data_IF_471434508809
#
_entry.id   IF_471434508809
#
_cell.length_a   1.000
_cell.length_b   1.000
_cell.length_c   1.000
_cell.angle_alpha   90.00
_cell.angle_beta   90.00
_cell.angle_gamma   90.00
#
_symmetry.space_group_name_H-M   'P 1'
#
loop_
_entity.id
_entity.type
_entity.pdbx_description
1 polymer ?
#
# COMPACT_ATOMS: atom_id res chain seq x y z
N UNK A 1 -20.60 -0.78 -28.36
CA UNK A 1 -21.56 -0.06 -27.53
C UNK A 1 -21.29 -0.56 -25.82
N UNK A 2 -21.27 0.94 -25.32
CA UNK A 2 -21.02 0.35 -23.56
C UNK A 2 -21.94 1.84 -23.33
N UNK A 3 -23.38 1.45 -22.00
CA UNK A 3 -23.86 2.50 -21.54
C UNK A 3 -23.40 2.68 -20.32
N UNK A 4 -23.66 3.97 -20.10
CA UNK A 4 -22.84 4.47 -18.67
C UNK A 4 -24.13 4.71 -18.08
N UNK A 5 -24.29 4.52 -16.53
CA UNK A 5 -24.85 4.46 -15.83
C UNK A 5 -26.07 6.09 -15.83
N UNK A 6 -25.58 6.50 -16.56
CA UNK A 6 -26.48 8.31 -16.61
C UNK A 6 -27.16 7.77 -18.29
N UNK A 7 -27.54 6.67 -18.82
CA UNK A 7 -28.14 6.33 -20.07
C UNK A 7 -27.39 6.80 -21.00
N UNK A 8 -26.25 7.41 -20.93
CA UNK A 8 -25.46 7.71 -22.29
C UNK A 8 -24.41 6.44 -23.01
N UNK A 9 -24.71 6.29 -24.11
CA UNK A 9 -24.07 5.24 -25.07
C UNK A 9 -22.29 5.88 -25.57
N UNK A 10 -21.82 4.57 -25.51
CA UNK A 10 -20.31 5.06 -26.19
C UNK A 10 -19.71 3.86 -26.72
N UNK A 11 -19.70 4.33 -28.08
CA UNK A 11 -18.91 3.24 -28.89
C UNK A 11 -17.37 3.07 -28.57
N UNK A 12 -16.70 1.71 -28.75
CA UNK A 12 -15.38 1.46 -28.17
C UNK A 12 -15.04 0.04 -29.44
N UNK A 13 -14.42 -0.06 -29.44
CA UNK A 13 -13.34 -1.37 -30.12
C UNK A 13 -12.80 -2.14 -29.26
N UNK A 14 -12.62 -1.62 -27.85
CA UNK A 14 -12.01 -2.49 -26.42
C UNK A 14 -12.57 -1.93 -25.17
N UNK A 15 -12.31 -2.78 -24.20
CA UNK A 15 -12.72 -2.21 -22.95
C UNK A 15 -12.01 -2.61 -22.26
N UNK A 16 -10.59 -2.05 -21.32
CA UNK A 16 -10.38 -2.16 -20.44
C UNK A 16 -10.99 -1.74 -18.90
N UNK A 17 -11.34 -3.00 -17.90
CA UNK A 17 -11.45 -2.83 -16.53
C UNK A 17 -10.25 -3.07 -15.60
N UNK A 18 -9.94 -1.55 -15.27
CA UNK A 18 -8.98 -1.82 -13.93
C UNK A 18 -9.51 -0.58 -12.55
N UNK A 19 -10.56 -1.45 -12.75
CA UNK A 19 -11.38 -0.67 -11.25
C UNK A 19 -10.28 -1.47 -9.89
N UNK A 20 -9.46 -1.79 -9.36
CA UNK A 20 -8.53 -2.14 -8.53
C UNK A 20 -8.46 -3.76 -8.07
N UNK A 21 -7.97 -4.31 -7.64
CA UNK A 21 -7.69 -5.59 -7.11
C UNK A 21 -8.23 -5.98 -6.05
N UNK A 22 -8.31 -7.48 -5.07
CA UNK A 22 -8.73 -8.17 -4.20
C UNK A 22 -8.15 -8.81 -3.83
N UNK A 23 -7.24 -9.35 -2.29
CA UNK A 23 -6.66 -10.47 -2.18
C UNK A 23 -7.53 -11.70 -2.64
N UNK A 24 -7.00 -12.78 -2.94
CA UNK A 24 -7.83 -13.88 -3.39
C UNK A 24 -7.51 -14.61 -2.26
N UNK A 25 -8.65 -14.90 -1.79
CA UNK A 25 -8.78 -15.72 -0.39
C UNK A 25 -9.49 -16.95 -0.35
N UNK A 26 -10.30 -17.50 -1.73
CA UNK A 26 -11.31 -18.74 -1.81
C UNK A 26 -10.77 -19.75 -1.07
N UNK A 27 -9.44 -20.04 -1.76
CA UNK A 27 -9.31 -21.05 -0.94
C UNK A 27 -8.71 -21.44 0.28
N UNK A 28 -8.23 -20.11 1.10
CA UNK A 28 -8.01 -20.15 2.45
C UNK A 28 -9.00 -20.30 3.49
N UNK A 29 -10.10 -19.49 2.90
CA UNK A 29 -11.20 -19.87 3.30
C UNK A 29 -11.98 -21.24 3.05
N UNK A 30 -11.91 -21.82 2.16
CA UNK A 30 -12.05 -23.34 1.89
C UNK A 30 -11.48 -23.87 3.65
N UNK A 31 -10.20 -23.66 3.49
CA UNK A 31 -9.40 -24.24 4.60
C UNK A 31 -9.54 -24.06 5.89
N UNK A 32 -10.15 -22.92 5.83
CA UNK A 32 -10.66 -22.36 7.48
C UNK A 32 -9.83 -21.29 8.19
N UNK A 33 -9.08 -20.84 7.30
CA UNK A 33 -7.97 -20.05 7.81
C UNK A 33 -8.52 -18.97 8.09
N UNK A 34 -8.24 -18.05 9.13
CA UNK A 34 -8.51 -16.50 9.54
C UNK A 34 -8.27 -15.82 8.01
N UNK A 35 -9.30 -14.98 7.99
CA UNK A 35 -9.46 -13.84 6.96
C UNK A 35 -10.18 -12.77 7.02
N UNK A 36 -9.64 -10.88 6.48
CA UNK A 36 -10.11 -10.12 6.75
C UNK A 36 -10.51 -9.51 5.27
N UNK A 37 -9.40 -8.64 4.79
CA UNK A 37 -9.22 -7.85 3.51
C UNK A 37 -8.35 -8.81 2.69
N UNK A 38 -7.48 -9.62 3.43
CA UNK A 38 -6.91 -10.65 2.40
C UNK A 38 -6.66 -11.76 3.74
N UNK A 39 -5.60 -12.94 3.61
CA UNK A 39 -5.26 -13.64 4.48
C UNK A 39 -4.33 -13.29 5.60
N UNK A 40 -5.20 -13.52 6.84
CA UNK A 40 -3.97 -12.95 7.67
C UNK A 40 -3.27 -13.58 8.54
N UNK A 41 -2.11 -12.80 8.62
CA UNK A 41 -0.54 -13.63 9.31
C UNK A 41 -0.04 -12.45 9.89
N UNK A 42 0.11 -12.87 10.95
CA UNK A 42 1.33 -12.25 11.98
C UNK A 42 2.51 -11.92 11.50
N UNK A 43 3.43 -11.20 12.00
CA UNK A 43 4.56 -10.55 11.64
C UNK A 43 5.47 -11.84 11.48
N UNK A 44 5.54 -12.98 11.72
CA UNK A 44 6.23 -14.21 11.36
C UNK A 44 5.73 -14.19 9.60
N UNK A 45 4.92 -14.30 9.41
CA UNK A 45 4.31 -13.95 8.10
C UNK A 45 3.09 -15.74 8.28
N UNK A 46 3.32 -16.13 9.35
CA UNK A 46 1.73 -17.52 9.72
C UNK A 46 0.78 -17.18 9.90
N UNK A 47 -0.37 -17.76 9.06
CA UNK A 47 -1.71 -17.85 9.24
C UNK A 47 -2.26 -18.10 10.71
N UNK A 48 -3.39 -18.31 10.52
CA UNK A 48 -4.08 -19.25 11.74
C UNK A 48 -3.47 -20.85 11.36
N UNK A 49 -3.48 -21.35 10.48
CA UNK A 49 -2.47 -22.87 10.56
C UNK A 49 -0.97 -22.42 10.77
N UNK A 50 -0.56 -23.50 12.09
CA UNK A 50 0.65 -23.25 11.93
C UNK A 50 1.58 -23.15 10.87
N UNK A 51 1.27 -24.30 9.93
CA UNK A 51 2.34 -24.94 8.76
C UNK A 51 1.89 -23.76 7.17
N UNK A 52 1.01 -23.22 7.86
CA UNK A 52 0.37 -22.18 6.13
C UNK A 52 0.67 -20.37 6.66
N UNK A 53 1.88 -19.87 5.51
CA UNK A 53 2.02 -18.76 5.46
C UNK A 53 2.07 -17.86 4.57
N UNK A 54 1.70 -16.80 4.07
CA UNK A 54 1.08 -16.15 3.25
C UNK A 54 1.87 -14.60 3.56
N UNK A 55 2.14 -14.16 1.84
CA UNK A 55 2.72 -12.99 1.47
C UNK A 55 2.53 -12.25 0.56
N UNK A 56 2.69 -10.87 0.10
CA UNK A 56 2.49 -10.29 -0.88
C UNK A 56 1.14 -10.21 -1.20
N UNK A 57 0.14 -9.59 -2.32
CA UNK A 57 -0.90 -9.31 -2.44
C UNK A 57 -2.45 -9.94 -1.79
N UNK A 58 -2.17 -10.88 -1.80
CA UNK A 58 -3.04 -12.02 -0.82
C UNK A 58 -3.10 -11.40 0.56
N UNK A 59 -1.86 -11.61 0.84
CA UNK A 59 -1.64 -11.00 2.91
C UNK A 59 -1.86 -10.07 3.34
N UNK A 60 -2.55 -10.35 4.22
CA UNK A 60 -2.55 -9.19 5.60
C UNK A 60 -2.00 -8.99 6.78
N UNK A 61 -0.74 -8.59 6.29
CA UNK A 61 0.47 -8.78 7.65
C UNK A 61 0.32 -7.59 8.58
N UNK A 62 -0.49 -8.21 10.02
CA UNK A 62 -0.16 -7.28 10.94
C UNK A 62 -1.07 -6.18 11.03
N UNK A 63 -2.52 -6.46 10.02
CA UNK A 63 -3.72 -5.74 10.04
C UNK A 63 -3.02 -4.95 8.31
N UNK A 64 -2.18 -4.99 7.73
CA UNK A 64 -1.60 -4.45 6.55
C UNK A 64 -1.70 -5.03 5.60
N UNK A 65 -2.46 -4.63 4.75
CA UNK A 65 -2.41 -5.29 3.49
C UNK A 65 -2.60 -4.29 2.25
N UNK A 66 -1.51 -4.23 1.51
CA UNK A 66 -0.63 -3.34 1.01
C UNK A 66 -0.14 -4.24 -0.59
N UNK A 67 -0.46 -3.63 -1.68
CA UNK A 67 -0.25 -4.28 -3.13
C UNK A 67 0.52 -3.80 -3.86
N UNK A 68 1.77 -3.69 -3.55
CA UNK A 68 2.97 -3.47 -3.88
C UNK A 68 4.30 -4.00 -3.33
N UNK A 69 4.88 -3.82 -4.57
CA UNK A 69 6.47 -4.87 -4.39
C UNK A 69 7.18 -4.64 -2.72
N UNK A 70 7.73 -3.19 -2.81
CA UNK A 70 8.38 -3.19 -1.27
C UNK A 70 8.25 -3.73 -0.28
N UNK A 71 6.54 -4.14 0.25
CA UNK A 71 6.18 -4.57 1.17
C UNK A 71 6.87 -6.20 0.81
N UNK A 72 6.20 -6.55 0.02
CA UNK A 72 6.39 -8.29 -0.65
C UNK A 72 7.78 -8.65 -0.68
N UNK A 73 8.51 -7.82 -0.84
CA UNK A 73 10.43 -7.74 -0.86
C UNK A 73 10.51 -7.78 0.49
N UNK A 74 10.45 -7.30 1.64
CA UNK A 74 10.63 -7.39 2.71
C UNK A 74 9.96 -8.93 3.32
N UNK A 75 8.76 -9.19 3.20
CA UNK A 75 7.77 -10.14 3.60
C UNK A 75 8.91 -11.35 3.16
N UNK A 76 9.48 -11.34 1.61
CA UNK A 76 10.15 -12.43 1.04
C UNK A 76 11.06 -13.03 2.06
N UNK A 77 12.17 -11.82 2.40
CA UNK A 77 13.23 -11.86 2.78
C UNK A 77 13.08 -12.59 4.26
N UNK A 78 12.36 -11.91 4.81
CA UNK A 78 11.55 -12.47 6.19
C UNK A 78 11.06 -13.91 6.47
N UNK A 79 10.21 -13.98 5.74
CA UNK A 79 9.76 -15.59 5.52
C UNK A 79 11.30 -16.13 5.10
N UNK A 80 11.65 -16.23 4.68
CA UNK A 80 13.25 -16.96 3.79
C UNK A 80 13.63 -17.70 5.77
N UNK A 81 14.39 -16.40 5.92
CA UNK A 81 14.84 -16.99 7.51
C UNK A 81 14.19 -17.43 8.62
N UNK A 82 13.02 -17.20 8.52
CA UNK A 82 11.53 -18.33 9.25
C UNK A 82 11.69 -19.53 9.08
N UNK A 83 11.48 -19.80 7.98
CA UNK A 83 11.48 -20.74 7.25
C UNK A 83 12.57 -22.04 7.24
N UNK A 84 13.92 -21.08 7.07
CA UNK A 84 15.15 -21.57 7.48
C UNK A 84 15.56 -21.72 9.03
N UNK A 85 14.79 -21.94 9.99
CA UNK A 85 15.13 -21.97 11.38
C UNK A 85 15.35 -20.76 12.12
N UNK A 86 15.34 -19.75 11.92
CA UNK A 86 15.08 -18.11 12.49
C UNK A 86 14.23 -17.53 12.34
N UNK A 87 13.35 -17.23 13.09
CA UNK A 87 11.79 -17.00 12.99
C UNK A 87 11.67 -15.19 13.41
N UNK A 88 11.58 -14.72 12.21
CA UNK A 88 12.13 -13.35 12.15
C UNK A 88 10.72 -12.78 12.19
N UNK A 89 10.67 -10.95 12.39
CA UNK A 89 9.32 -10.33 12.82
C UNK A 89 9.57 -9.63 11.29
N UNK A 90 8.39 -9.36 10.62
CA UNK A 90 8.37 -8.35 9.70
C UNK A 90 8.36 -6.88 9.59
N UNK A 91 9.17 -5.59 9.21
CA UNK A 91 9.30 -4.41 10.02
C UNK A 91 9.24 -3.88 8.52
N UNK A 92 8.29 -2.81 8.31
CA UNK A 92 8.65 -1.92 7.31
C UNK A 92 8.56 -0.41 7.74
N UNK A 93 9.58 -0.18 7.15
CA UNK A 93 10.06 1.34 7.09
C UNK A 93 9.54 2.43 6.27
N UNK A 94 9.26 3.61 6.27
CA UNK A 94 8.51 4.25 5.09
C UNK A 94 8.40 3.69 3.66
N UNK A 95 7.41 3.31 3.35
CA UNK A 95 7.10 2.83 1.76
C UNK A 95 6.28 3.48 0.88
N UNK A 96 6.50 4.71 0.50
CA UNK A 96 5.88 5.60 -0.75
C UNK A 96 5.47 4.77 -1.69
N UNK A 97 4.61 5.12 -2.41
CA UNK A 97 4.26 4.55 -3.73
C UNK A 97 4.45 5.48 -4.34
N UNK A 98 5.25 4.99 -5.67
CA UNK A 98 5.33 5.81 -7.30
C UNK A 98 4.15 4.80 -8.57
N UNK A 99 3.38 6.14 -8.52
CA UNK A 99 2.19 5.99 -9.73
C UNK A 99 3.22 6.56 -11.09
N UNK A 100 3.37 5.78 -11.71
CA UNK A 100 4.06 5.79 -12.83
C UNK A 100 2.86 6.49 -13.94
N UNK A 101 2.84 7.60 -13.78
CA UNK A 101 2.12 8.46 -15.19
C UNK A 101 3.15 9.65 -15.78
N UNK A 102 3.75 9.47 -16.80
CA UNK A 102 4.81 10.43 -17.20
C UNK A 102 4.30 11.93 -17.59
N UNK A 103 3.22 11.90 -17.90
CA UNK A 103 2.15 13.74 -17.71
C UNK A 103 2.23 14.25 -16.53
N UNK A 104 2.24 13.72 -15.76
CA UNK A 104 2.33 13.80 -13.91
C UNK A 104 2.80 12.81 -12.95
N UNK A 105 3.93 13.03 -12.73
CA UNK A 105 4.41 11.40 -12.28
C UNK A 105 3.72 12.33 -10.84
N UNK A 106 3.39 10.82 -9.80
CA UNK A 106 3.45 11.51 -8.59
C UNK A 106 4.03 10.32 -7.74
N UNK A 107 4.31 11.23 -6.33
CA UNK A 107 4.79 9.87 -5.53
C UNK A 107 3.70 10.37 -4.03
N UNK A 108 3.29 9.03 -3.43
CA UNK A 108 2.43 9.16 -2.35
C UNK A 108 2.86 8.41 -1.16
N UNK A 109 3.01 8.72 -0.04
CA UNK A 109 3.08 8.37 1.44
C UNK A 109 1.84 8.39 2.22
N UNK A 110 0.89 7.25 1.97
CA UNK A 110 -0.55 7.73 2.88
C UNK A 110 -0.20 8.40 4.61
N UNK A 111 -1.20 9.22 4.69
CA UNK A 111 -1.47 9.86 6.14
C UNK A 111 -2.29 8.12 6.58
N UNK A 112 -1.79 7.74 7.76
CA UNK A 112 -2.38 6.59 9.06
C UNK A 112 -3.87 7.06 8.74
N UNK A 113 -4.54 5.67 8.97
CA UNK A 113 -6.35 6.46 9.57
C UNK A 113 -6.54 6.37 10.41
N UNK A 114 -6.19 6.20 11.20
CA UNK A 114 -5.80 6.52 13.04
C UNK A 114 -4.95 7.57 13.73
N UNK A 115 -4.74 8.15 13.13
CA UNK A 115 -3.78 9.59 13.32
C UNK A 115 -3.97 11.03 12.82
N UNK A 116 -4.63 11.51 13.53
CA UNK A 116 -5.01 12.89 13.27
C UNK A 116 -4.38 13.84 13.21
N UNK A 117 -4.37 14.97 12.38
CA UNK A 117 -3.24 15.75 11.69
C UNK A 117 -3.93 16.73 10.89
N UNK A 118 -3.82 17.64 10.15
CA UNK A 118 -3.50 18.25 8.93
C UNK A 118 -3.00 18.33 7.90
N UNK A 119 -3.36 18.22 6.24
CA UNK A 119 -2.66 19.03 5.51
C UNK A 119 -2.33 20.43 4.98
N UNK A 120 -1.01 20.40 4.89
CA UNK A 120 -0.03 21.66 4.05
C UNK A 120 -0.43 21.52 2.71
N UNK A 121 -0.56 22.35 2.25
CA UNK A 121 -0.73 22.25 0.13
C UNK A 121 -0.57 23.61 -0.33
N UNK A 122 0.71 23.09 -0.77
CA UNK A 122 1.33 23.78 -1.91
C UNK A 122 1.21 23.71 -3.21
N UNK A 123 1.03 24.58 -4.28
CA UNK A 123 0.65 24.29 -5.75
C UNK A 123 0.93 25.15 -6.36
N UNK A 124 1.61 24.81 -7.58
CA UNK A 124 1.98 25.82 -8.89
C UNK A 124 1.56 24.74 -9.64
N UNK A 125 0.37 25.36 -10.95
CA UNK A 125 0.37 24.63 -11.82
C UNK A 125 -0.26 22.77 -11.32
N UNK A 126 0.76 22.07 -12.18
CA UNK A 126 -0.14 20.51 -11.77
C UNK A 126 1.15 19.81 -10.79
N UNK A 127 2.20 20.85 -10.23
CA UNK A 127 3.08 20.76 -9.06
C UNK A 127 2.70 21.16 -8.02
N UNK A 128 2.18 19.81 -7.45
CA UNK A 128 1.64 19.96 -5.72
C UNK A 128 2.18 19.30 -5.26
N UNK A 129 2.56 20.04 -3.50
CA UNK A 129 3.25 19.21 -2.08
C UNK A 129 2.24 19.34 -1.10
N UNK A 130 1.76 18.67 -0.83
CA UNK A 130 1.04 17.96 0.39
C UNK A 130 1.49 16.77 1.31
N UNK A 131 1.47 17.81 2.37
CA UNK A 131 2.53 17.31 3.70
C UNK A 131 1.04 17.43 4.75
N UNK A 132 1.28 15.74 5.32
CA UNK A 132 0.44 15.11 6.69
C UNK A 132 1.21 15.69 7.89
N UNK A 133 0.77 16.56 8.80
CA UNK A 133 1.42 16.73 9.62
C UNK A 133 0.35 16.54 10.79
N UNK A 134 0.81 15.12 12.14
CA UNK A 134 -0.16 15.28 12.77
C UNK A 134 -0.04 16.73 14.23
N UNK A 135 -0.66 16.17 15.11
CA UNK A 135 -1.18 17.38 16.28
C UNK A 135 0.65 17.61 16.80
N UNK A 136 1.56 16.79 16.84
CA UNK A 136 2.90 16.89 17.07
C UNK A 136 3.93 17.99 15.82
N UNK A 137 2.82 17.95 14.74
CA UNK A 137 3.95 18.67 13.69
C UNK A 137 4.99 17.41 12.66
N UNK A 138 4.78 16.04 13.39
CA UNK A 138 5.52 15.47 12.60
C UNK A 138 4.53 14.68 11.45
N UNK A 139 5.56 15.03 10.69
CA UNK A 139 5.07 14.52 9.28
C UNK A 139 4.77 12.96 9.41
N UNK A 140 3.48 12.74 9.00
CA UNK A 140 2.91 11.51 8.63
C UNK A 140 2.71 10.76 7.29
N UNK A 141 2.34 11.73 6.55
CA UNK A 141 1.97 11.38 4.88
C UNK A 141 2.47 12.64 3.91
N UNK A 142 2.63 12.32 2.78
CA UNK A 142 2.78 13.61 1.88
C UNK A 142 2.20 12.82 0.53
N UNK A 143 1.89 13.83 0.17
CA UNK A 143 1.76 13.56 -1.88
C UNK A 143 2.09 14.45 -2.57
N UNK A 144 2.50 14.01 -3.37
CA UNK A 144 3.70 14.92 -4.85
C UNK A 144 3.55 14.71 -5.99
N UNK A 145 3.30 15.55 -6.71
CA UNK A 145 2.83 15.83 -8.09
C UNK A 145 3.90 16.52 -8.97
N UNK A 146 4.24 16.36 -10.24
CA UNK A 146 4.76 17.53 -11.12
C UNK A 146 6.65 17.56 -10.97
N UNK A 147 6.94 18.59 -10.34
CA UNK A 147 8.53 18.55 -10.16
C UNK A 147 8.60 18.43 -8.89
N UNK A 148 7.68 18.43 -8.16
CA UNK A 148 7.99 18.43 -6.34
C UNK A 148 7.94 17.07 -6.00
N UNK A 149 8.17 15.71 -6.74
CA UNK A 149 8.29 14.88 -6.83
C UNK A 149 10.07 14.11 -6.58
N UNK A 150 10.74 14.71 -7.39
CA UNK A 150 12.21 15.30 -6.75
C UNK A 150 12.60 15.06 -5.28
N UNK A 151 11.48 15.92 -4.20
CA UNK A 151 11.70 16.32 -3.00
C UNK A 151 11.14 15.03 -1.90
N UNK A 152 11.03 13.46 -2.80
CA UNK A 152 10.36 12.61 -1.88
C UNK A 152 11.27 12.04 -0.76
N UNK A 153 12.84 11.99 -1.67
CA UNK A 153 13.76 11.28 -0.87
C UNK A 153 14.38 11.90 0.81
N UNK A 154 13.80 13.00 0.71
CA UNK A 154 14.51 14.01 1.90
C UNK A 154 13.00 14.02 2.84
N UNK A 155 11.65 13.72 2.40
CA UNK A 155 10.18 14.02 3.16
C UNK A 155 10.16 12.86 3.70
N UNK A 156 10.89 10.96 2.98
CA UNK A 156 10.88 9.67 3.30
C UNK A 156 11.48 9.92 4.77
N UNK A 157 12.58 10.36 4.37
CA UNK A 157 13.64 10.50 6.01
C UNK A 157 12.90 10.59 7.01
N UNK A 158 11.75 11.99 7.07
CA UNK A 158 11.10 12.17 8.43
C UNK A 158 10.28 10.83 8.37
N UNK A 159 9.09 10.36 7.81
CA UNK A 159 8.40 9.37 7.96
C UNK A 159 8.70 7.97 8.79
N UNK A 160 7.73 8.09 9.91
CA UNK A 160 8.11 6.82 10.93
C UNK A 160 7.67 5.61 10.14
N UNK A 161 8.51 3.95 10.44
CA UNK A 161 7.98 3.21 9.92
C UNK A 161 6.38 2.63 9.98
N UNK A 162 5.84 2.30 8.90
CA UNK A 162 4.60 1.71 8.85
C UNK A 162 4.21 0.56 9.91
N UNK A 163 5.48 -0.21 10.16
CA UNK A 163 5.53 -1.24 10.88
C UNK A 163 6.85 -1.35 11.67
N UNK A 164 6.60 -0.80 13.21
CA UNK A 164 7.88 -1.03 13.39
C UNK A 164 8.43 -2.31 14.07
#
# INVERSE_FOLDING_TARGET
EITLANGQKKQADAVLSAIGVRANTALAETAGLTLNRGIVANRQLQTSDPNIYALGDCAEVDGQLLYYVMPLMTCARTLAKTLSGTPTPVAYGPMPVAVKVPVCPVQVSPAPRDVEGNWEIEQDGHSVKALFRDKSGQLRGFALTGERVSEKMALQKELPPILA
#
